data_IF_460374109574
#
_entry.id   IF_460374109574
#
_cell.length_a   1.000
_cell.length_b   1.000
_cell.length_c   1.000
_cell.angle_alpha   90.00
_cell.angle_beta   90.00
_cell.angle_gamma   90.00
#
_symmetry.space_group_name_H-M   'P 1'
#
loop_
_entity.id
_entity.type
_entity.pdbx_description
1 polymer ?
#
# COMPACT_ATOMS: atom_id res chain seq x y z
N UNK A 1 -11.13 -12.59 1.29
CA UNK A 1 -10.24 -11.97 2.29
C UNK A 1 -9.50 -10.35 2.44
N UNK A 2 -10.33 -9.50 2.25
CA UNK A 2 -9.74 -8.33 2.45
C UNK A 2 -9.41 -7.97 3.81
N UNK A 3 -8.71 -7.18 4.05
CA UNK A 3 -7.91 -5.99 5.59
C UNK A 3 -8.53 -4.84 4.82
N UNK A 4 -9.25 -3.94 5.49
CA UNK A 4 -9.69 -2.56 5.33
C UNK A 4 -8.85 -1.99 6.71
N UNK A 5 -7.88 -0.84 6.53
CA UNK A 5 -7.22 -0.23 7.77
C UNK A 5 -7.88 1.39 7.60
N UNK A 6 -9.01 2.02 8.39
CA UNK A 6 -9.09 3.06 8.53
C UNK A 6 -8.98 4.22 9.55
N UNK A 7 -8.60 5.09 9.57
CA UNK A 7 -8.23 6.24 10.35
C UNK A 7 -9.56 6.77 10.57
N UNK A 8 -9.98 6.82 11.91
CA UNK A 8 -11.55 7.38 12.15
C UNK A 8 -10.91 9.00 13.03
N UNK A 9 -12.06 10.07 12.27
CA UNK A 9 -12.33 11.14 13.18
C UNK A 9 -13.55 11.61 12.93
N UNK A 10 -13.94 12.71 13.34
CA UNK A 10 -15.22 13.38 13.52
C UNK A 10 -16.31 12.47 12.42
N UNK A 11 -16.02 11.85 11.82
CA UNK A 11 -17.30 11.86 10.56
C UNK A 11 -16.79 10.04 10.27
N UNK A 12 -18.04 9.74 10.16
CA UNK A 12 -18.18 8.78 9.37
C UNK A 12 -18.03 8.60 7.40
N UNK A 13 -17.78 9.80 7.00
CA UNK A 13 -17.80 9.68 5.37
C UNK A 13 -16.64 9.08 4.77
N UNK A 14 -15.54 8.80 5.04
CA UNK A 14 -14.43 7.64 4.79
C UNK A 14 -15.01 6.64 4.51
N UNK A 15 -15.61 5.95 6.01
CA UNK A 15 -15.97 4.84 6.16
C UNK A 15 -16.89 4.48 4.82
N UNK A 16 -17.89 5.49 4.62
CA UNK A 16 -19.09 5.16 3.91
C UNK A 16 -18.93 5.60 2.33
N UNK A 17 -17.32 6.33 1.72
CA UNK A 17 -17.21 6.24 0.65
C UNK A 17 -16.27 4.64 0.04
N UNK A 18 -15.62 4.29 1.28
CA UNK A 18 -14.77 2.77 1.21
C UNK A 18 -15.78 1.81 1.11
N UNK A 19 -16.84 1.70 1.46
CA UNK A 19 -17.92 0.47 1.26
C UNK A 19 -18.44 0.79 -0.40
N UNK A 20 -19.01 2.75 -0.59
CA UNK A 20 -19.45 2.16 -1.69
C UNK A 20 -18.00 1.92 -3.36
N UNK A 21 -17.25 2.37 -2.88
CA UNK A 21 -15.51 2.28 -3.75
C UNK A 21 -15.66 0.63 -3.52
N UNK A 22 -15.57 -0.15 -2.46
CA UNK A 22 -14.96 -1.05 -3.10
C UNK A 22 -15.46 -2.20 -2.68
N UNK A 23 -17.13 -2.44 -1.83
CA UNK A 23 -17.96 -3.30 -1.60
C UNK A 23 -17.79 -4.45 -0.77
N UNK A 24 -18.17 -3.90 0.56
CA UNK A 24 -18.07 -4.80 1.70
C UNK A 24 -18.52 -6.53 1.64
N UNK A 25 -17.56 -7.52 1.44
CA UNK A 25 -17.94 -9.15 1.03
C UNK A 25 -18.10 -9.33 2.51
N UNK A 26 -18.15 -11.11 2.61
CA UNK A 26 -18.48 -11.54 3.65
C UNK A 26 -17.03 -11.96 3.47
N UNK A 27 -16.74 -11.92 5.16
CA UNK A 27 -15.63 -12.34 5.50
C UNK A 27 -14.03 -11.66 4.93
N UNK A 28 -14.79 -10.23 5.01
CA UNK A 28 -13.81 -9.17 4.90
C UNK A 28 -13.72 -8.62 6.53
N UNK A 29 -12.60 -7.56 6.70
CA UNK A 29 -12.20 -7.22 8.01
C UNK A 29 -12.15 -6.18 7.87
N UNK A 30 -12.60 -5.50 8.85
CA UNK A 30 -12.25 -3.56 8.93
C UNK A 30 -11.90 -3.29 10.14
N UNK A 31 -10.20 -2.96 9.88
CA UNK A 31 -9.41 -2.08 11.01
C UNK A 31 -9.72 -1.07 11.66
N UNK A 32 -10.69 -0.49 12.43
CA UNK A 32 -11.14 1.28 13.02
C UNK A 32 -9.92 1.30 13.75
N UNK A 33 -9.29 2.34 13.41
CA UNK A 33 -7.76 3.14 14.62
C UNK A 33 -8.23 4.59 14.78
N UNK A 34 -8.66 4.70 15.83
CA UNK A 34 -8.42 6.10 16.24
C UNK A 34 -7.40 6.71 17.31
N UNK A 35 -7.20 7.49 17.59
CA UNK A 35 -6.31 8.13 18.99
C UNK A 35 -7.19 7.84 20.51
N UNK A 36 -6.23 7.57 21.49
CA UNK A 36 -6.91 7.61 23.14
C UNK A 36 -7.21 8.57 23.25
N UNK A 37 -8.29 8.54 24.32
CA UNK A 37 -8.94 9.84 24.61
C UNK A 37 -10.37 9.93 24.62
N UNK A 38 -10.72 10.66 25.11
CA UNK A 38 -12.11 10.84 24.81
C UNK A 38 -12.52 12.19 23.91
N UNK A 39 -12.85 12.10 22.83
CA UNK A 39 -13.80 13.22 21.72
C UNK A 39 -15.11 13.02 21.29
N UNK A 40 -16.34 13.38 22.23
CA UNK A 40 -17.60 13.24 21.81
C UNK A 40 -17.68 12.91 20.51
N UNK A 41 -17.42 14.00 19.21
CA UNK A 41 -17.77 13.69 18.15
C UNK A 41 -17.05 12.99 17.55
N UNK A 42 -15.93 12.03 18.03
CA UNK A 42 -14.82 11.00 17.54
C UNK A 42 -16.13 9.53 18.06
N UNK A 43 -16.67 9.69 19.30
CA UNK A 43 -17.43 8.67 19.47
C UNK A 43 -18.53 8.96 18.90
N UNK A 44 -19.30 9.57 18.58
CA UNK A 44 -20.87 9.92 17.87
C UNK A 44 -20.17 9.17 16.59
N UNK A 45 -18.93 9.54 15.73
CA UNK A 45 -18.78 8.97 14.41
C UNK A 45 -17.89 7.50 14.40
N UNK A 46 -17.63 6.84 15.69
CA UNK A 46 -17.57 5.51 15.59
C UNK A 46 -18.71 4.81 15.83
N UNK A 47 -19.74 5.35 16.41
CA UNK A 47 -21.39 4.81 16.79
C UNK A 47 -21.86 4.83 15.27
N UNK A 48 -21.81 5.75 14.73
CA UNK A 48 -22.43 5.67 13.26
C UNK A 48 -21.87 4.89 12.21
N UNK A 49 -20.75 4.54 12.35
CA UNK A 49 -19.82 3.33 11.79
C UNK A 49 -19.95 2.23 12.21
N UNK A 50 -20.22 1.89 13.19
CA UNK A 50 -20.54 0.61 13.79
C UNK A 50 -22.30 0.25 13.68
N UNK A 51 -23.22 1.73 13.60
CA UNK A 51 -24.19 1.08 13.17
C UNK A 51 -24.38 0.87 11.50
N UNK A 52 -23.51 1.10 11.21
CA UNK A 52 -23.50 1.06 9.45
C UNK A 52 -22.99 0.03 9.04
N UNK A 53 -22.06 -0.53 9.40
CA UNK A 53 -21.37 -1.63 9.84
C UNK A 53 -22.10 -2.78 9.67
N UNK A 54 -22.80 -2.88 11.00
CA UNK A 54 -23.53 -3.46 11.87
C UNK A 54 -25.02 -4.09 10.50
N UNK A 55 -25.75 -3.21 9.96
CA UNK A 55 -26.31 -2.48 8.94
C UNK A 55 -26.15 -3.37 7.60
N UNK A 56 -24.84 -3.39 7.33
CA UNK A 56 -24.30 -3.99 6.01
C UNK A 56 -24.55 -5.48 6.27
N UNK A 57 -23.60 -6.36 7.23
CA UNK A 57 -23.54 -7.32 7.72
C UNK A 57 -24.23 -7.86 8.34
N UNK A 58 -25.26 -7.19 9.11
CA UNK A 58 -26.35 -8.34 9.92
C UNK A 58 -25.67 -8.92 11.18
N UNK A 59 -25.73 -10.29 11.65
CA UNK A 59 -25.94 -10.73 12.76
C UNK A 59 -24.17 -11.07 12.81
N UNK A 60 -23.75 -11.16 12.30
CA UNK A 60 -22.60 -12.02 11.13
C UNK A 60 -21.22 -10.40 11.72
N UNK A 61 -21.74 -9.54 11.78
CA UNK A 61 -21.19 -8.23 12.00
C UNK A 61 -20.18 -7.73 13.11
N UNK A 62 -20.47 -8.44 14.52
CA UNK A 62 -19.49 -8.08 15.69
C UNK A 62 -18.34 -9.09 15.35
N UNK A 63 -17.88 -9.82 14.93
CA UNK A 63 -17.12 -10.35 14.34
C UNK A 63 -15.75 -9.94 12.88
N UNK A 64 -16.22 -9.16 12.35
CA UNK A 64 -15.95 -8.55 10.62
C UNK A 64 -15.28 -7.17 11.04
N UNK A 65 -14.93 -6.32 12.23
CA UNK A 65 -14.39 -5.38 12.20
C UNK A 65 -13.94 -5.22 13.72
N UNK A 66 -13.05 -4.22 14.14
CA UNK A 66 -12.31 -4.08 15.21
C UNK A 66 -12.03 -2.74 15.97
N UNK A 67 -11.61 -2.34 16.73
CA UNK A 67 -11.52 -0.71 17.10
C UNK A 67 -10.28 -0.98 17.60
N UNK A 68 -9.13 -0.16 17.13
CA UNK A 68 -7.74 -0.15 17.62
C UNK A 68 -7.81 1.31 18.28
N UNK A 69 -7.45 1.54 19.58
CA UNK A 69 -7.03 2.80 20.39
C UNK A 69 -5.31 2.88 20.58
N UNK A 70 -4.79 4.12 19.85
CA UNK A 70 -3.54 4.06 20.09
C UNK A 70 -3.34 5.66 20.49
N UNK A 71 -2.20 5.83 21.28
CA UNK A 71 -1.21 7.25 21.62
C UNK A 71 -0.47 7.74 20.72
N UNK A 72 -0.85 8.91 20.18
CA UNK A 72 -0.96 9.76 19.14
C UNK A 72 0.82 10.39 19.58
N UNK A 73 0.73 10.02 21.00
CA UNK A 73 2.15 10.95 21.55
C UNK A 73 3.20 9.99 21.89
N UNK A 74 2.92 8.25 22.10
CA UNK A 74 4.00 7.51 21.83
C UNK A 74 3.99 6.54 20.33
N UNK A 75 4.16 7.30 19.45
CA UNK A 75 4.19 6.59 18.49
C UNK A 75 5.33 4.86 18.01
N UNK A 76 5.99 5.68 18.84
CA UNK A 76 6.92 3.73 18.53
C UNK A 76 6.04 2.74 19.28
N UNK A 77 5.60 2.48 20.39
CA UNK A 77 4.63 1.04 20.61
C UNK A 77 3.19 1.17 19.87
N UNK A 78 2.33 2.59 19.49
CA UNK A 78 1.72 2.93 18.47
C UNK A 78 1.85 2.03 17.14
N UNK A 79 2.66 2.35 16.29
CA UNK A 79 3.35 1.16 15.11
C UNK A 79 3.22 -0.08 15.75
N UNK A 80 3.76 -0.55 16.69
CA UNK A 80 4.13 -2.14 16.94
C UNK A 80 3.05 -2.83 17.36
N UNK A 81 1.74 -1.95 18.16
CA UNK A 81 0.40 -2.30 18.13
C UNK A 81 -0.10 -2.28 16.58
N UNK A 82 -0.07 -1.24 15.92
CA UNK A 82 -1.19 -1.46 14.92
C UNK A 82 -0.39 -2.49 13.62
N UNK A 83 0.72 -2.95 13.25
CA UNK A 83 1.65 -3.83 13.27
C UNK A 83 1.62 -5.22 13.52
N UNK A 84 1.63 -5.43 15.08
CA UNK A 84 1.16 -7.11 15.55
C UNK A 84 -0.27 -7.36 15.00
N UNK A 85 -1.41 -6.37 15.03
CA UNK A 85 -3.07 -6.71 14.47
C UNK A 85 -2.93 -6.84 13.21
N UNK A 86 -2.02 -6.29 12.34
CA UNK A 86 -2.22 -6.70 10.83
C UNK A 86 -2.02 -7.85 10.61
N UNK A 87 -0.61 -8.29 11.51
CA UNK A 87 0.37 -9.57 11.30
C UNK A 87 -0.56 -10.85 11.59
N UNK A 88 -1.56 -10.60 12.19
CA UNK A 88 -2.94 -11.47 12.96
C UNK A 88 -3.85 -12.21 12.05
N UNK A 89 -3.80 -11.10 11.10
CA UNK A 89 -5.13 -10.89 9.89
C UNK A 89 -4.68 -11.88 9.23
N UNK A 90 -5.00 -12.54 8.39
CA UNK A 90 -4.95 -13.72 7.26
C UNK A 90 -5.61 -12.71 6.32
N UNK A 91 -5.25 -12.48 5.45
CA UNK A 91 -5.71 -11.11 3.83
C UNK A 91 -4.65 -11.73 3.29
N UNK A 92 -5.74 -11.56 2.00
CA UNK A 92 -4.84 -11.58 0.57
C UNK A 92 -4.37 -9.74 -0.15
N UNK A 93 -5.18 -9.41 0.79
CA UNK A 93 -5.21 -7.43 -0.10
C UNK A 93 -5.21 -6.98 1.11
N UNK A 94 -4.77 -5.97 1.39
CA UNK A 94 -4.94 -4.68 2.45
C UNK A 94 -5.00 -3.32 1.91
N UNK A 95 -5.69 -2.97 2.36
CA UNK A 95 -6.54 -1.75 1.70
C UNK A 95 -6.53 -0.56 2.90
N UNK A 96 -5.36 0.64 3.36
CA UNK A 96 -5.05 1.13 4.25
C UNK A 96 -6.19 2.29 3.37
N UNK A 97 -7.46 2.69 4.36
CA UNK A 97 -7.96 4.20 3.92
C UNK A 97 -7.72 4.96 4.65
N UNK A 98 -7.03 6.55 4.35
CA UNK A 98 -6.11 6.62 5.24
C UNK A 98 -6.64 8.39 5.19
N UNK A 99 -7.49 8.86 5.57
CA UNK A 99 -8.77 9.92 5.06
C UNK A 99 -9.10 10.11 6.25
N UNK A 100 -9.49 9.67 7.15
CA UNK A 100 -9.70 10.56 8.37
C UNK A 100 -9.33 10.43 9.63
N UNK A 101 -9.73 11.45 10.36
CA UNK A 101 -8.92 11.62 11.82
C UNK A 101 -7.94 12.34 12.40
N UNK A 102 -7.09 12.42 12.76
CA UNK A 102 -5.58 13.11 13.27
C UNK A 102 -4.44 12.73 12.31
N UNK A 103 -3.84 13.52 11.95
CA UNK A 103 -2.81 13.29 10.97
C UNK A 103 -1.80 13.09 11.54
N UNK A 104 -1.53 12.58 13.12
CA UNK A 104 -0.43 11.77 13.69
C UNK A 104 -0.63 10.68 13.59
N UNK A 105 -1.81 10.61 13.57
CA UNK A 105 -2.58 8.80 13.67
C UNK A 105 -2.78 8.16 12.46
N UNK A 106 -2.70 8.87 11.35
CA UNK A 106 -2.52 8.94 9.72
C UNK A 106 -1.07 8.27 9.79
N UNK A 107 -0.23 9.28 9.98
CA UNK A 107 1.21 8.60 10.37
C UNK A 107 1.84 7.79 10.91
N UNK A 108 1.22 6.99 11.92
CA UNK A 108 1.45 5.72 12.23
C UNK A 108 1.13 4.45 11.77
N UNK A 109 -0.03 4.99 11.39
CA UNK A 109 -0.92 4.15 10.74
C UNK A 109 -0.19 3.55 9.14
N UNK A 110 0.42 4.49 8.62
CA UNK A 110 1.24 4.87 7.60
C UNK A 110 2.41 3.81 8.17
N UNK A 111 3.59 4.46 9.03
CA UNK A 111 4.61 3.68 8.56
C UNK A 111 4.56 2.18 9.65
N UNK A 112 3.34 1.98 10.17
CA UNK A 112 3.57 0.33 10.49
C UNK A 112 3.24 -0.28 9.38
N UNK A 113 2.54 0.23 8.50
CA UNK A 113 2.42 -0.71 7.10
C UNK A 113 3.73 -0.46 6.33
N UNK A 114 4.40 0.48 5.92
CA UNK A 114 5.73 0.65 5.87
C UNK A 114 6.66 -0.50 6.70
N UNK A 115 6.80 -0.68 7.55
CA UNK A 115 7.51 -1.60 8.25
C UNK A 115 6.60 -2.73 8.43
N UNK A 116 5.79 -3.28 7.69
CA UNK A 116 5.41 -4.65 7.54
C UNK A 116 6.45 -4.90 6.83
N UNK A 117 7.40 -5.50 7.02
CA UNK A 117 8.59 -6.07 6.10
C UNK A 117 9.02 -7.41 5.29
N UNK A 118 7.99 -7.82 6.23
CA UNK A 118 8.55 -10.00 5.95
C UNK A 118 7.30 -11.00 6.06
N UNK A 119 6.06 -10.69 6.32
CA UNK A 119 4.69 -11.42 6.40
C UNK A 119 3.74 -11.40 5.10
N UNK A 120 4.38 -10.67 4.30
CA UNK A 120 2.91 -10.34 3.31
C UNK A 120 3.62 -10.02 2.05
N UNK A 121 4.55 -11.07 1.54
CA UNK A 121 5.23 -11.20 0.35
C UNK A 121 4.13 -11.00 -1.30
N UNK A 122 2.80 -12.21 -0.64
CA UNK A 122 1.51 -12.28 -1.50
C UNK A 122 0.34 -11.20 -0.87
N UNK A 123 0.74 -10.31 -0.24
CA UNK A 123 -0.82 -9.60 -0.01
C UNK A 123 -0.50 -8.05 -0.75
N UNK A 124 -1.15 -8.07 -2.13
CA UNK A 124 -1.63 -6.67 -2.32
C UNK A 124 -1.95 -5.56 -1.36
N UNK A 125 -1.21 -5.01 -1.82
CA UNK A 125 -1.49 -2.97 -0.95
C UNK A 125 -1.92 -2.34 -1.40
N UNK A 126 -2.71 -1.50 -1.02
CA UNK A 126 -3.57 -0.35 -1.38
C UNK A 126 -3.14 0.90 -0.48
N UNK A 127 -3.03 1.87 -0.20
CA UNK A 127 -3.30 2.97 0.21
C UNK A 127 -4.09 3.95 -0.14
N UNK A 128 -5.38 4.71 0.03
CA UNK A 128 -5.81 5.50 -0.20
C UNK A 128 -6.32 6.93 0.69
N UNK A 129 -5.91 7.71 -0.40
CA UNK A 129 -6.52 9.24 0.95
C UNK A 129 -7.59 10.29 0.14
N UNK A 130 -8.19 10.42 0.45
CA UNK A 130 -9.22 11.23 0.25
C UNK A 130 -8.90 13.03 -0.27
N UNK A 131 -8.78 13.09 -1.54
CA UNK A 131 -8.96 14.88 -1.31
C UNK A 131 -10.02 15.81 -0.74
N UNK A 132 -9.56 16.59 0.45
CA UNK A 132 -10.50 17.24 0.48
C UNK A 132 -11.67 17.74 0.03
N UNK A 133 -12.34 18.57 -0.04
CA UNK A 133 -13.48 19.18 -0.71
C UNK A 133 -13.79 18.98 -2.01
N UNK A 134 -13.52 17.35 -2.43
CA UNK A 134 -13.37 17.01 -3.52
C UNK A 134 -14.25 15.50 -3.66
N UNK A 135 -14.31 14.77 -4.34
CA UNK A 135 -15.02 13.78 -4.74
C UNK A 135 -14.14 12.21 -5.50
N UNK A 136 -12.38 12.56 -5.15
CA UNK A 136 -11.62 12.31 -5.71
C UNK A 136 -10.47 11.82 -4.64
N UNK A 137 -10.15 10.99 -4.55
CA UNK A 137 -8.93 10.21 -3.67
C UNK A 137 -7.24 10.06 -4.63
N UNK A 138 -6.41 10.50 -3.77
CA UNK A 138 -4.91 10.12 -4.14
C UNK A 138 -4.80 8.11 -3.42
N UNK A 139 -4.61 7.57 -4.77
CA UNK A 139 -4.56 6.10 -4.23
C UNK A 139 -2.81 5.75 -4.84
N UNK A 140 -1.78 5.25 -3.51
CA UNK A 140 -0.79 4.32 -3.74
C UNK A 140 -0.65 3.12 -3.59
N UNK A 141 -0.22 2.12 -4.92
CA UNK A 141 -0.72 0.70 -5.17
C UNK A 141 0.84 0.10 -4.44
N UNK A 142 0.93 -1.06 -4.44
CA UNK A 142 2.47 -1.72 -3.84
C UNK A 142 3.61 -1.45 -4.59
N UNK A 143 3.55 -1.43 -5.92
CA UNK A 143 4.70 -0.84 -6.64
C UNK A 143 5.16 0.24 -5.98
N UNK A 144 4.96 1.18 -5.91
CA UNK A 144 5.31 2.35 -4.94
C UNK A 144 5.87 2.15 -3.46
N UNK A 145 5.12 1.39 -2.60
CA UNK A 145 5.76 0.83 -1.83
C UNK A 145 7.18 -0.05 -1.91
N UNK A 146 7.24 -0.96 -2.64
CA UNK A 146 8.33 -1.55 -3.16
C UNK A 146 9.50 -0.92 -3.40
N UNK A 147 9.21 0.38 -3.95
CA UNK A 147 10.21 1.30 -4.57
C UNK A 147 10.44 1.53 -3.53
N UNK A 148 10.00 2.64 -2.67
CA UNK A 148 10.35 3.00 -1.03
C UNK A 148 11.27 2.73 -0.46
N UNK A 149 11.12 0.56 -0.29
CA UNK A 149 11.44 -0.14 0.45
C UNK A 149 12.52 -0.75 -0.77
N UNK A 150 12.99 -0.67 -1.86
CA UNK A 150 14.05 -1.07 -2.34
C UNK A 150 15.57 -0.65 -2.10
N UNK A 151 16.23 -1.05 -2.17
CA UNK A 151 17.79 -1.01 -1.51
C UNK A 151 18.87 -1.60 -2.87
N UNK A 152 18.66 -0.59 -4.37
CA UNK A 152 18.94 -1.68 -5.55
C UNK A 152 20.80 -1.32 -5.23
N UNK A 153 21.28 -2.21 -5.84
CA UNK A 153 23.15 -1.92 -5.74
C UNK A 153 23.16 -1.04 -6.88
N UNK A 154 24.55 -0.44 -6.74
CA UNK A 154 25.17 0.37 -7.74
C UNK A 154 24.91 -0.16 -9.51
N UNK A 155 25.24 -1.30 -9.29
CA UNK A 155 24.79 -2.73 -10.89
C UNK A 155 23.41 -1.77 -11.18
N UNK A 156 22.73 -2.40 -10.48
CA UNK A 156 21.10 -2.43 -10.40
C UNK A 156 21.00 -0.65 -10.59
N UNK A 157 20.97 -0.11 -10.05
CA UNK A 157 20.65 1.26 -10.34
C UNK A 157 21.45 1.64 -12.42
N UNK A 158 22.66 1.65 -12.14
CA UNK A 158 23.24 1.61 -13.52
C UNK A 158 22.30 0.75 -15.03
N UNK A 159 21.95 -0.21 -14.80
CA UNK A 159 21.20 -0.68 -15.09
C UNK A 159 20.01 -0.22 -15.50
N UNK A 160 19.24 0.51 -14.64
CA UNK A 160 18.21 1.24 -14.61
C UNK A 160 18.43 2.54 -15.40
N UNK A 161 19.48 3.45 -15.55
CA UNK A 161 20.23 4.51 -15.95
C UNK A 161 20.44 4.15 -17.33
N UNK A 162 21.09 3.02 -17.66
CA UNK A 162 20.91 2.69 -19.07
C UNK A 162 19.55 2.23 -20.14
N UNK A 163 18.79 1.73 -19.28
CA UNK A 163 17.33 1.28 -20.01
C UNK A 163 16.85 2.81 -20.34
N UNK A 164 16.80 3.77 -19.04
CA UNK A 164 16.48 4.96 -18.97
C UNK A 164 16.52 6.31 -20.58
N UNK A 165 18.00 5.55 -20.60
CA UNK A 165 18.42 6.33 -21.70
C UNK A 165 18.14 6.22 -23.03
N UNK A 166 18.39 5.00 -23.37
CA UNK A 166 18.08 3.95 -24.67
C UNK A 166 17.33 2.62 -24.25
N UNK A 167 16.74 2.26 -25.04
CA UNK A 167 16.13 0.81 -25.11
C UNK A 167 17.64 -0.28 -25.31
N UNK A 168 17.62 -1.61 -24.74
CA UNK A 168 18.59 -2.25 -24.92
C UNK A 168 18.66 -3.56 -24.57
N UNK A 169 19.00 -4.69 -25.51
CA UNK A 169 18.82 -6.00 -25.34
C UNK A 169 19.44 -6.52 -23.87
N UNK A 170 19.30 -7.79 -23.24
CA UNK A 170 19.25 -8.37 -22.84
C UNK A 170 21.26 -8.25 -22.44
N UNK A 171 21.54 -9.13 -23.82
CA UNK A 171 23.11 -9.20 -24.07
C UNK A 171 23.81 -7.60 -24.53
N UNK A 172 23.40 -6.69 -24.55
CA UNK A 172 24.18 -5.03 -24.63
C UNK A 172 24.01 -4.64 -22.78
N UNK A 173 23.23 -4.76 -22.12
CA UNK A 173 23.35 -4.46 -20.64
C UNK A 173 24.39 -5.68 -20.16
N UNK A 174 24.50 -7.26 -20.45
CA UNK A 174 25.17 -7.91 -19.76
C UNK A 174 26.85 -7.26 -20.03
N UNK A 175 26.77 -6.96 -21.67
CA UNK A 175 28.19 -6.41 -21.69
C UNK A 175 28.89 -5.52 -21.00
N UNK A 176 27.81 -4.21 -20.95
CA UNK A 176 28.44 -2.98 -20.50
C UNK A 176 28.18 -2.86 -19.06
N UNK A 177 27.40 -3.89 -18.24
CA UNK A 177 27.45 -4.01 -17.21
C UNK A 177 28.32 -4.89 -16.40
N UNK A 178 29.49 -5.43 -17.66
CA UNK A 178 30.05 -7.18 -16.91
C UNK A 178 29.40 -7.91 -16.03
N UNK A 179 28.50 -8.54 -16.68
CA UNK A 179 27.36 -9.84 -15.86
C UNK A 179 27.12 -10.16 -16.77
N UNK A 180 27.11 -12.24 -16.15
CA UNK A 180 26.12 -12.60 -17.35
C UNK A 180 24.41 -12.41 -17.05
N UNK A 181 24.24 -12.60 -18.55
CA UNK A 181 22.68 -12.05 -19.27
C UNK A 181 21.76 -12.81 -18.10
N UNK A 182 21.79 -13.77 -17.72
CA UNK A 182 20.84 -14.34 -16.59
C UNK A 182 21.07 -13.33 -15.23
N UNK A 183 22.12 -12.72 -14.66
CA UNK A 183 22.07 -11.95 -13.65
C UNK A 183 20.99 -10.63 -14.23
N UNK A 184 21.70 -10.12 -15.52
CA UNK A 184 20.77 -8.81 -16.12
C UNK A 184 18.86 -9.63 -16.57
N UNK A 185 18.62 -10.66 -16.72
CA UNK A 185 17.06 -11.19 -16.63
C UNK A 185 16.50 -11.32 -14.93
N UNK A 186 17.28 -11.68 -14.24
CA UNK A 186 17.08 -11.34 -12.87
C UNK A 186 16.65 -10.18 -12.75
N UNK A 187 17.78 -9.22 -12.59
CA UNK A 187 17.13 -8.12 -12.25
C UNK A 187 15.89 -7.22 -12.73
N UNK A 188 16.15 -7.31 -14.25
CA UNK A 188 14.79 -7.08 -15.44
C UNK A 188 13.83 -7.48 -14.75
N UNK A 189 13.32 -8.92 -14.13
CA UNK A 189 12.38 -9.40 -13.48
C UNK A 189 11.83 -8.53 -11.93
N UNK A 190 12.69 -8.09 -11.26
CA UNK A 190 12.68 -7.19 -10.21
C UNK A 190 11.98 -5.74 -10.67
N UNK A 191 12.95 -5.42 -11.62
CA UNK A 191 12.28 -4.38 -12.23
C UNK A 191 11.14 -4.31 -12.24
N UNK A 192 10.68 -5.04 -13.48
CA UNK A 192 9.11 -5.47 -14.25
C UNK A 192 8.04 -5.92 -12.88
N UNK A 193 8.59 -6.41 -12.31
CA UNK A 193 7.68 -6.35 -11.06
C UNK A 193 7.25 -5.28 -10.36
N UNK A 194 7.92 -4.44 -9.87
CA UNK A 194 8.02 -3.41 -9.20
C UNK A 194 7.32 -2.23 -10.16
N UNK A 195 7.07 -1.94 -11.82
CA UNK A 195 6.92 -1.49 -12.67
C UNK A 195 7.89 -0.35 -13.34
N UNK A 196 9.33 -0.44 -12.97
CA UNK A 196 10.02 0.25 -13.03
C UNK A 196 10.66 -0.01 -14.37
N UNK A 197 10.62 -0.88 -15.48
CA UNK A 197 11.06 -1.32 -16.41
C UNK A 197 9.58 -2.27 -17.21
N UNK A 198 10.11 -2.46 -18.10
CA UNK A 198 8.95 -3.07 -19.50
C UNK A 198 9.27 -3.75 -20.47
N UNK A 199 8.83 -4.73 -21.34
CA UNK A 199 9.58 -5.23 -22.91
C UNK A 199 9.34 -4.53 -23.99
N UNK A 200 9.99 -3.34 -24.91
CA UNK A 200 9.29 -2.56 -26.15
C UNK A 200 9.66 -3.81 -27.02
N UNK A 201 7.96 -4.17 -27.43
CA UNK A 201 8.12 -5.23 -28.65
C UNK A 201 8.34 -4.87 -29.69
N UNK A 202 9.03 -5.32 -30.39
CA UNK A 202 9.82 -4.90 -31.81
C UNK A 202 9.23 -5.58 -32.57
N UNK A 203 7.98 -6.14 -33.55
CA UNK A 203 8.01 -6.81 -34.36
C UNK A 203 9.05 -7.75 -35.07
N UNK A 204 9.81 -9.04 -34.99
CA UNK A 204 10.98 -9.14 -35.51
C UNK A 204 12.45 -9.19 -34.69
N UNK A 205 12.59 -8.21 -33.82
CA UNK A 205 13.89 -8.32 -33.21
C UNK A 205 13.97 -8.93 -32.01
N UNK A 206 14.91 -8.84 -31.34
CA UNK A 206 15.44 -8.99 -29.86
C UNK A 206 14.70 -8.54 -29.01
N UNK A 207 13.95 -8.62 -28.34
CA UNK A 207 13.34 -8.12 -27.20
C UNK A 207 13.88 -6.67 -26.48
N UNK A 208 13.47 -5.79 -26.96
CA UNK A 208 14.25 -4.38 -25.56
C UNK A 208 13.58 -4.07 -24.62
N UNK A 209 14.52 -3.82 -24.17
CA UNK A 209 13.99 -3.24 -22.33
C UNK A 209 14.10 -1.70 -21.94
N UNK A 210 12.93 -0.90 -21.83
CA UNK A 210 13.24 0.46 -21.17
C UNK A 210 12.76 0.77 -19.96
N UNK A 211 13.23 1.31 -19.26
CA UNK A 211 12.81 2.24 -18.19
C UNK A 211 11.30 2.73 -18.60
N UNK A 212 10.39 2.88 -17.51
CA UNK A 212 8.87 3.13 -17.24
C UNK A 212 9.37 4.87 -17.07
N UNK A 213 7.91 5.49 -16.66
CA UNK A 213 7.94 6.91 -16.19
C UNK A 213 8.34 6.68 -14.28
N UNK A 214 7.85 5.62 -14.09
CA UNK A 214 8.38 5.17 -12.62
C UNK A 214 9.40 5.20 -12.09
N UNK A 215 10.96 5.20 -12.78
CA UNK A 215 11.63 5.32 -12.89
C UNK A 215 12.55 6.32 -12.23
N UNK A 216 11.67 7.59 -12.61
CA UNK A 216 12.06 8.52 -12.22
C UNK A 216 11.82 9.33 -10.93
N UNK A 217 11.33 8.36 -10.26
CA UNK A 217 11.35 8.22 -8.66
C UNK A 217 12.74 8.04 -8.32
N UNK A 218 13.64 7.60 -8.57
CA UNK A 218 14.77 6.61 -8.29
C UNK A 218 15.69 7.52 -8.78
N UNK A 219 15.93 8.78 -10.03
CA UNK A 219 17.18 9.43 -9.87
C UNK A 219 16.55 10.91 -9.74
#
# INVERSE_FOLDING_TARGET
HRLFICTIGWTEVPIVRLVVRHGLEVGDFVLLVKPTGSDEKAEAALSSIKDFLGKLWGEVSSKNFSVLEIDPLDPITSIKRVKNLIKHIEAKKLIAILSGGMRSILLIVLMAILYLNYSLKDVELTIEVDIEGRNEYLRLDSRLIDIVKWRPTEAQLKMLELIRNKPLTMRELAESLDVNVSTVYRWFKEFEKMGLAEIKKEKRRAALLQATDLCNLIF
#
